data_IF_336271643808
#
_entry.id   IF_336271643808
#
_cell.length_a   1.000
_cell.length_b   1.000
_cell.length_c   1.000
_cell.angle_alpha   90.00
_cell.angle_beta   90.00
_cell.angle_gamma   90.00
#
_symmetry.space_group_name_H-M   'P 1'
#
loop_
_entity.id
_entity.type
_entity.pdbx_description
1 polymer ?
#
# COMPACT_ATOMS: atom_id res chain seq x y z
N UNK A 1 69.06 -2.96 23.49
CA UNK A 1 67.10 -2.73 24.18
C UNK A 1 66.29 -2.33 23.35
N UNK A 2 66.30 -0.79 23.03
CA UNK A 2 65.57 -0.33 22.32
C UNK A 2 65.09 -0.28 21.15
N UNK A 3 65.20 -1.78 20.09
CA UNK A 3 64.83 -2.02 19.09
C UNK A 3 63.80 -3.11 19.40
N UNK A 4 63.47 -3.46 20.59
CA UNK A 4 62.74 -4.72 20.80
C UNK A 4 61.82 -4.09 21.60
N UNK A 5 61.44 -3.02 22.22
CA UNK A 5 60.58 -2.31 22.15
C UNK A 5 59.57 -1.16 21.27
N UNK A 6 60.48 -0.76 19.99
CA UNK A 6 59.59 -0.74 18.92
C UNK A 6 58.98 -2.03 18.25
N UNK A 7 59.30 -2.68 18.79
CA UNK A 7 58.62 -4.01 17.21
C UNK A 7 57.20 -4.20 19.05
N UNK A 8 57.71 -4.37 20.17
CA UNK A 8 56.16 -4.57 20.59
C UNK A 8 55.22 -3.98 20.69
N UNK A 9 55.37 -2.31 20.59
CA UNK A 9 54.79 -1.20 20.53
C UNK A 9 53.75 -1.10 18.92
N UNK A 10 54.78 -1.53 17.79
CA UNK A 10 54.06 -2.09 16.35
C UNK A 10 53.10 -2.67 16.05
N UNK A 11 53.03 -3.99 17.10
CA UNK A 11 52.11 -5.18 17.08
C UNK A 11 51.21 -4.95 17.69
N UNK A 12 51.22 -3.90 18.85
CA UNK A 12 49.77 -3.24 19.78
C UNK A 12 49.32 -2.08 18.67
N UNK A 13 50.03 -1.43 17.95
CA UNK A 13 48.97 -0.42 17.02
C UNK A 13 48.64 -1.07 15.95
N UNK A 14 48.48 -2.41 15.31
CA UNK A 14 48.63 -3.18 14.36
C UNK A 14 47.07 -3.56 15.06
N UNK A 15 47.03 -4.47 16.42
CA UNK A 15 46.02 -4.89 16.74
C UNK A 15 44.73 -4.41 16.94
N UNK A 16 45.06 -2.94 17.10
CA UNK A 16 44.48 -1.79 17.52
C UNK A 16 43.55 -1.47 16.33
N UNK A 17 44.47 -1.10 15.68
CA UNK A 17 44.05 -0.78 13.92
C UNK A 17 42.75 -2.22 13.97
N UNK A 18 43.52 -3.19 13.96
CA UNK A 18 42.14 -4.56 13.31
C UNK A 18 40.80 -4.17 14.01
N UNK A 19 41.07 -4.02 15.42
CA UNK A 19 39.64 -3.91 15.94
C UNK A 19 39.20 -2.71 15.80
N UNK A 20 39.28 -1.37 15.74
CA UNK A 20 38.80 -0.09 14.91
C UNK A 20 38.01 -0.95 13.39
N UNK A 21 39.23 -1.43 12.63
CA UNK A 21 38.56 -1.46 11.30
C UNK A 21 37.00 -2.50 11.43
N UNK A 22 37.40 -3.63 12.28
CA UNK A 22 36.46 -4.35 12.60
C UNK A 22 34.83 -3.89 13.34
N UNK A 23 35.09 -2.92 14.32
CA UNK A 23 34.03 -2.03 14.85
C UNK A 23 33.65 -1.59 13.86
N UNK A 24 34.13 -0.47 13.09
CA UNK A 24 33.32 0.23 11.88
C UNK A 24 32.78 -0.51 11.30
N UNK A 25 33.30 -1.92 10.32
CA UNK A 25 32.58 -2.80 9.99
C UNK A 25 31.53 -3.40 10.15
N UNK A 26 31.29 -3.62 11.53
CA UNK A 26 30.14 -4.18 12.49
C UNK A 26 28.58 -2.54 12.39
N UNK A 27 29.05 -1.75 12.68
CA UNK A 27 28.84 -0.45 12.51
C UNK A 27 27.99 -0.15 11.43
N UNK A 28 28.60 -0.31 10.10
CA UNK A 28 28.80 -0.25 8.76
C UNK A 28 27.79 -1.15 8.21
N UNK A 29 27.49 -2.61 8.79
CA UNK A 29 26.67 -3.39 8.48
C UNK A 29 25.16 -3.51 9.28
N UNK A 30 25.39 -2.78 10.48
CA UNK A 30 23.84 -2.37 11.13
C UNK A 30 23.45 -1.31 10.70
N UNK A 31 23.70 -0.30 10.19
CA UNK A 31 23.11 0.66 9.21
C UNK A 31 22.78 0.04 7.91
N UNK A 32 23.26 -0.66 6.96
CA UNK A 32 22.46 -1.11 5.51
C UNK A 32 21.34 -1.90 6.24
N UNK A 33 21.70 -2.85 7.22
CA UNK A 33 20.55 -3.43 7.78
C UNK A 33 19.10 -2.77 7.47
N UNK A 34 19.60 -1.46 8.82
CA UNK A 34 18.56 -0.68 9.04
C UNK A 34 17.92 -0.01 7.59
N UNK A 35 18.81 0.68 7.09
CA UNK A 35 18.05 1.13 6.14
C UNK A 35 17.24 0.07 4.76
N UNK A 36 17.93 -1.14 4.99
CA UNK A 36 16.96 -1.95 3.66
C UNK A 36 15.37 -2.13 4.76
N UNK A 37 15.28 -2.61 6.16
CA UNK A 37 13.80 -2.06 6.73
C UNK A 37 13.11 -1.06 5.99
N UNK A 38 13.75 0.23 6.31
CA UNK A 38 12.90 0.71 6.35
C UNK A 38 12.49 1.58 4.80
N UNK A 39 13.35 0.86 3.47
CA UNK A 39 13.09 1.01 2.35
C UNK A 39 11.70 0.01 2.21
N UNK A 40 12.10 -1.25 2.80
CA UNK A 40 10.72 -2.04 2.76
C UNK A 40 9.70 -1.36 3.12
N UNK A 41 9.54 -1.19 4.46
CA UNK A 41 8.62 -0.32 5.12
C UNK A 41 7.59 0.47 3.75
N UNK A 42 8.35 1.68 3.64
CA UNK A 42 8.17 2.65 2.52
C UNK A 42 7.32 1.92 1.24
N UNK A 43 8.22 0.75 0.73
CA UNK A 43 7.51 0.41 -0.71
C UNK A 43 6.13 -0.32 0.08
N UNK A 44 6.17 -1.08 1.29
CA UNK A 44 4.89 -1.32 1.73
C UNK A 44 3.66 -0.59 1.43
N UNK A 45 4.18 0.83 2.32
CA UNK A 45 3.00 1.92 1.84
C UNK A 45 2.60 2.56 1.12
N UNK A 46 3.38 2.71 0.01
CA UNK A 46 3.51 3.26 -1.36
C UNK A 46 2.59 1.99 -2.12
N UNK A 47 2.56 0.56 -2.07
CA UNK A 47 1.88 0.03 -2.52
C UNK A 47 0.63 -0.17 -2.27
N UNK A 48 -0.30 0.22 -0.65
CA UNK A 48 -1.46 0.12 0.08
C UNK A 48 -1.89 1.93 -0.42
N UNK A 49 -1.34 2.47 -0.77
CA UNK A 49 -2.06 4.09 -1.33
C UNK A 49 -2.25 3.64 -2.65
N UNK A 50 -1.45 2.92 -3.46
CA UNK A 50 -1.96 2.71 -5.05
C UNK A 50 -3.09 1.53 -4.86
N UNK A 51 -3.10 0.38 -3.78
CA UNK A 51 -4.16 0.08 -4.24
C UNK A 51 -5.70 0.47 -3.76
N UNK A 52 -5.39 1.38 -2.47
CA UNK A 52 -6.48 2.94 -2.32
C UNK A 52 -7.05 3.29 -3.41
N UNK A 53 -5.89 3.96 -4.20
CA UNK A 53 -6.76 4.69 -5.14
C UNK A 53 -7.19 4.13 -6.20
N UNK A 54 -6.76 2.72 -6.60
CA UNK A 54 -7.37 1.64 -7.52
C UNK A 54 -8.95 1.15 -6.63
N UNK A 55 -9.30 0.99 -5.30
CA UNK A 55 -10.49 1.36 -5.06
C UNK A 55 -11.43 2.36 -5.20
N UNK A 56 -10.50 3.55 -4.65
CA UNK A 56 -11.26 4.35 -5.18
C UNK A 56 -12.04 5.07 -6.55
N UNK A 57 -11.13 4.54 -7.59
CA UNK A 57 -11.59 4.80 -9.07
C UNK A 57 -12.07 3.71 -9.07
N UNK A 58 -12.78 2.72 -8.78
CA UNK A 58 -13.75 1.81 -8.37
C UNK A 58 -15.17 2.32 -8.05
N UNK A 59 -15.05 3.07 -7.33
CA UNK A 59 -16.55 3.36 -6.53
C UNK A 59 -17.02 5.10 -7.47
N UNK A 60 -15.95 5.93 -8.14
CA UNK A 60 -16.04 6.30 -9.52
C UNK A 60 -16.93 5.82 -10.48
N UNK A 61 -16.67 4.41 -11.19
CA UNK A 61 -16.75 3.74 -12.29
C UNK A 61 -18.50 3.46 -11.57
N UNK A 62 -18.79 3.40 -10.23
CA UNK A 62 -20.02 2.23 -10.10
C UNK A 62 -20.79 3.73 -9.78
N UNK A 63 -20.40 5.00 -9.47
CA UNK A 63 -20.83 6.20 -8.96
C UNK A 63 -21.13 6.68 -10.57
N UNK A 64 -20.77 6.62 -11.70
CA UNK A 64 -21.28 7.21 -13.17
C UNK A 64 -22.22 5.43 -13.49
N UNK A 65 -22.17 4.66 -12.96
CA UNK A 65 -22.93 3.78 -13.23
C UNK A 65 -24.33 4.02 -12.82
N UNK A 66 -24.71 4.37 -10.95
CA UNK A 66 -25.91 4.88 -10.60
C UNK A 66 -25.95 6.11 -11.38
N UNK A 67 -25.37 7.21 -11.65
CA UNK A 67 -26.18 8.02 -12.81
C UNK A 67 -26.87 7.68 -13.93
N UNK A 68 -26.53 7.34 -14.53
CA UNK A 68 -26.96 6.52 -16.21
C UNK A 68 -28.06 5.44 -15.57
N UNK A 69 -27.85 4.60 -14.52
CA UNK A 69 -29.43 3.69 -14.64
C UNK A 69 -29.67 3.90 -13.37
N UNK A 70 -30.52 4.48 -12.57
CA UNK A 70 -31.24 5.28 -11.04
C UNK A 70 -31.76 3.62 -10.56
N UNK A 71 -32.19 2.38 -11.22
CA UNK A 71 -32.26 1.10 -10.73
C UNK A 71 -31.80 0.07 -10.80
N UNK A 72 -30.33 -0.07 -10.55
CA UNK A 72 -29.34 -0.95 -11.06
C UNK A 72 -29.80 -2.24 -10.19
N UNK A 73 -30.30 -3.46 -10.58
CA UNK A 73 -30.30 -4.46 -10.15
C UNK A 73 -28.62 -4.60 -9.50
N UNK A 74 -28.55 -5.51 -8.69
CA UNK A 74 -27.21 -5.87 -8.42
C UNK A 74 -26.08 -5.76 -9.49
N UNK A 75 -25.33 -4.80 -9.23
CA UNK A 75 -24.20 -4.96 -10.16
C UNK A 75 -22.97 -4.79 -10.00
N UNK A 76 -21.95 -5.46 -11.37
CA UNK A 76 -21.02 -5.61 -11.01
C UNK A 76 -19.64 -5.22 -11.85
N UNK A 77 -18.87 -4.41 -11.47
CA UNK A 77 -18.03 -4.10 -12.74
C UNK A 77 -17.13 -4.95 -13.73
N UNK A 78 -17.05 -6.26 -13.03
CA UNK A 78 -16.17 -7.34 -13.53
C UNK A 78 -15.01 -6.44 -13.16
N UNK A 79 -13.67 -7.46 -12.94
CA UNK A 79 -12.33 -7.00 -13.15
C UNK A 79 -11.74 -6.29 -14.25
N UNK A 80 -11.42 -5.02 -13.47
CA UNK A 80 -11.01 -4.18 -15.04
C UNK A 80 -9.50 -4.15 -14.49
N UNK A 81 -8.34 -3.73 -15.64
CA UNK A 81 -7.14 -3.36 -15.85
C UNK A 81 -6.54 -1.92 -16.38
N UNK A 82 -6.81 -1.17 -15.02
CA UNK A 82 -6.35 0.29 -15.48
C UNK A 82 -4.99 0.07 -16.51
N UNK A 83 -4.15 -0.20 -16.37
CA UNK A 83 -3.04 -0.05 -16.56
C UNK A 83 -2.45 -1.35 -17.99
N UNK A 84 -3.16 -1.91 -17.98
CA UNK A 84 -3.13 -3.34 -18.65
C UNK A 84 -1.74 -3.91 -18.05
N UNK A 85 -1.97 -4.06 -16.98
CA UNK A 85 -0.94 -5.45 -16.10
C UNK A 85 -1.99 -5.95 -15.68
N UNK A 86 -1.66 -7.16 -15.77
CA UNK A 86 -2.54 -8.43 -15.14
C UNK A 86 -2.75 -8.34 -13.36
N UNK A 87 -1.61 -7.72 -12.87
CA UNK A 87 -1.38 -8.14 -11.60
C UNK A 87 -2.11 -6.40 -10.80
N UNK A 88 -2.42 -5.64 -11.15
CA UNK A 88 -3.05 -4.19 -11.21
C UNK A 88 -4.57 -4.22 -11.44
N UNK A 89 -5.98 -4.45 -10.29
CA UNK A 89 -7.18 -4.36 -11.38
C UNK A 89 -7.78 -3.37 -10.06
N UNK A 90 -9.20 -3.26 -10.73
CA UNK A 90 -10.30 -2.70 -9.68
C UNK A 90 -12.01 -3.53 -10.08
N UNK A 91 -11.99 -3.67 -9.02
CA UNK A 91 -13.62 -4.42 -9.16
C UNK A 91 -14.27 -3.55 -8.11
N UNK A 92 -15.68 -3.05 -8.79
CA UNK A 92 -17.34 -2.26 -8.11
C UNK A 92 -18.03 -3.31 -7.83
N UNK A 93 -19.02 -3.64 -6.98
CA UNK A 93 -19.98 -3.68 -6.84
C UNK A 93 -21.30 -3.01 -6.35
N UNK A 94 -22.57 -2.86 -6.95
CA UNK A 94 -23.62 -1.99 -6.22
C UNK A 94 -24.64 -2.90 -5.76
N UNK A 95 -25.22 -2.53 -4.53
CA UNK A 95 -25.74 -3.42 -3.88
C UNK A 95 -27.01 -2.43 -3.20
N UNK A 96 -28.42 -2.61 -3.56
CA UNK A 96 -29.66 -2.00 -3.64
C UNK A 96 -29.59 -2.31 -1.81
N UNK A 97 -29.45 -1.44 -1.05
CA UNK A 97 -30.72 -0.84 0.54
C UNK A 97 -31.77 -1.18 -0.04
N UNK A 98 -32.47 -2.41 0.36
CA UNK A 98 -34.13 -2.44 0.46
C UNK A 98 -34.88 -1.60 1.94
N UNK A 99 -34.07 -1.44 2.49
CA UNK A 99 -34.56 -0.82 4.11
C UNK A 99 -34.62 0.87 4.09
N UNK A 100 -33.64 1.62 3.61
CA UNK A 100 -34.22 3.04 3.22
C UNK A 100 -33.71 3.19 1.71
N UNK A 101 -33.53 2.53 0.78
CA UNK A 101 -33.19 3.08 -0.86
C UNK A 101 -31.84 3.54 -1.41
N UNK A 102 -31.08 3.08 0.23
CA UNK A 102 -29.72 3.59 -0.52
C UNK A 102 -29.17 2.25 -1.16
N UNK A 103 -27.75 2.79 -2.04
CA UNK A 103 -26.97 1.70 -2.51
C UNK A 103 -25.76 1.56 -2.29
N UNK A 104 -25.40 0.37 -1.61
CA UNK A 104 -23.98 0.49 -1.44
C UNK A 104 -23.35 -0.16 -2.03
N UNK A 105 -22.07 0.79 -2.11
CA UNK A 105 -21.41 0.50 -3.51
C UNK A 105 -19.87 -0.61 -2.63
N UNK A 106 -19.35 -1.34 -3.23
CA UNK A 106 -18.10 -2.23 -2.40
C UNK A 106 -16.97 -2.17 -3.78
N UNK A 107 -16.10 -1.20 -3.70
CA UNK A 107 -14.93 -1.67 -4.31
C UNK A 107 -13.95 -2.10 -3.86
N UNK A 108 -13.12 -2.78 -4.64
CA UNK A 108 -11.74 -3.71 -4.15
C UNK A 108 -10.28 -3.28 -5.65
N UNK A 109 -9.77 -2.50 -4.46
CA UNK A 109 -8.50 -2.32 -5.25
C UNK A 109 -7.15 -3.03 -5.05
N UNK A 110 -6.41 -3.70 -6.26
CA UNK A 110 -5.57 -4.71 -6.17
C UNK A 110 -4.40 -3.79 -6.80
N UNK A 111 -2.91 -3.78 -6.39
CA UNK A 111 -1.88 -3.49 -6.95
C UNK A 111 -0.63 -4.29 -6.35
N UNK A 112 -0.42 -5.33 -7.33
CA UNK A 112 0.10 -6.36 -7.10
C UNK A 112 -0.22 -7.59 -6.06
N UNK A 113 0.03 -7.56 -4.95
CA UNK A 113 -0.67 -8.53 -4.28
C UNK A 113 -0.97 -7.79 -3.29
N UNK A 114 -1.22 -6.79 -2.83
CA UNK A 114 -1.84 -6.15 -1.94
C UNK A 114 -3.36 -5.71 -2.26
N UNK A 115 -4.41 -5.67 -1.45
CA UNK A 115 -5.95 -5.11 -1.81
C UNK A 115 -5.87 -4.40 -0.41
N UNK A 116 -6.56 -3.75 -1.17
CA UNK A 116 -7.82 -2.38 -0.19
C UNK A 116 -9.03 -2.17 -1.01
N UNK A 117 -10.35 -2.80 0.02
CA UNK A 117 -11.07 -2.41 0.02
C UNK A 117 -12.03 -1.01 0.63
N UNK A 118 -13.23 -0.30 0.04
CA UNK A 118 -13.90 0.65 0.18
C UNK A 118 -15.17 0.36 0.05
N UNK A 119 -16.22 0.72 1.29
CA UNK A 119 -17.05 0.42 1.33
C UNK A 119 -18.00 2.00 1.03
N UNK A 120 -18.33 2.80 0.28
CA UNK A 120 -19.44 3.98 -0.13
C UNK A 120 -20.79 4.23 -0.33
N UNK A 121 -21.65 4.48 0.98
CA UNK A 121 -23.49 4.49 0.75
C UNK A 121 -23.81 5.36 -0.23
N UNK A 122 -24.16 5.35 -1.25
CA UNK A 122 -24.60 6.48 -1.67
C UNK A 122 -26.62 6.74 -2.21
N UNK A 123 -27.60 7.52 -1.79
CA UNK A 123 -28.15 7.89 -1.75
C UNK A 123 -28.52 9.05 -3.95
N UNK A 124 -30.04 8.20 -4.47
CA UNK A 124 -30.26 8.48 -5.39
C UNK A 124 -31.32 10.22 -5.28
N UNK A 125 -30.61 11.16 -5.24
CA UNK A 125 -31.32 12.78 -5.30
C UNK A 125 -31.93 13.15 -6.56
N UNK A 126 -32.94 13.05 -6.72
CA UNK A 126 -32.99 13.53 -8.55
C UNK A 126 -32.17 12.96 -9.90
N UNK A 127 -32.20 11.84 -9.35
CA UNK A 127 -31.40 10.86 -10.17
C UNK A 127 -29.92 11.03 -9.98
N UNK A 128 -29.33 11.71 -9.30
CA UNK A 128 -27.83 12.27 -8.93
C UNK A 128 -27.55 11.12 -7.77
N UNK A 129 -26.69 10.37 -8.07
CA UNK A 129 -25.78 9.91 -6.62
C UNK A 129 -24.98 10.59 -5.93
N UNK A 130 -25.53 10.85 -4.77
CA UNK A 130 -25.22 12.04 -3.65
C UNK A 130 -24.23 10.51 -2.50
N UNK A 131 -23.28 11.36 -2.31
CA UNK A 131 -22.37 10.24 -1.42
C UNK A 131 -23.21 10.75 0.26
N UNK A 132 -23.58 9.42 1.03
CA UNK A 132 -23.85 9.34 2.08
C UNK A 132 -22.39 9.46 3.31
N UNK A 133 -21.87 8.67 2.50
CA UNK A 133 -20.91 8.58 4.09
C UNK A 133 -19.63 7.45 2.84
N UNK A 134 -18.57 6.74 3.38
CA UNK A 134 -17.79 5.66 3.27
C UNK A 134 -16.85 5.13 4.03
N UNK A 135 -16.51 4.04 4.17
CA UNK A 135 -15.24 3.78 5.29
C UNK A 135 -14.59 2.45 4.52
N UNK A 136 -13.09 2.15 4.87
CA UNK A 136 -12.14 1.43 4.68
C UNK A 136 -12.80 0.06 5.40
N UNK A 137 -12.68 -1.07 4.13
CA UNK A 137 -12.60 -2.33 5.09
C UNK A 137 -11.54 -3.13 5.49
N UNK A 138 -11.32 -3.20 6.46
CA UNK A 138 -9.37 -3.84 6.67
C UNK A 138 -9.96 -5.65 6.85
N UNK A 139 -9.63 -6.43 5.72
CA UNK A 139 -9.58 -7.77 6.27
C UNK A 139 -8.07 -8.86 6.46
#
# INVERSE_FOLDING_TARGET
MILRRLREERGMVLGLAIIVVVVVGVMGAGLLAFVSTDLQAVVAVNKGEQAFELAEAGVEVAKAHLANDPRPANWTSGELHLDGMSENSVSATIEHDNTDGSFVVVSTGQYGQTKRKIEATFYLRDGRPELLGWRELYE
#
